data_IF_828607742047
#
_entry.id   IF_828607742047
#
_cell.length_a   1.000
_cell.length_b   1.000
_cell.length_c   1.000
_cell.angle_alpha   90.00
_cell.angle_beta   90.00
_cell.angle_gamma   90.00
#
_symmetry.space_group_name_H-M   'P 1'
#
loop_
_entity.id
_entity.type
_entity.pdbx_description
1 polymer ?
#
# COMPACT_ATOMS: atom_id res chain seq x y z
N UNK A 1 38.40 -4.64 -33.19
CA UNK A 1 38.31 -4.67 -31.74
C UNK A 1 36.38 -3.80 -31.82
N UNK A 2 35.71 -4.83 -31.23
CA UNK A 2 34.30 -3.94 -31.74
C UNK A 2 33.40 -3.49 -30.23
N UNK A 3 33.82 -1.99 -29.62
CA UNK A 3 33.16 -1.30 -28.29
C UNK A 3 31.58 -1.22 -28.65
N UNK A 4 30.56 -2.09 -28.30
CA UNK A 4 29.23 -1.06 -28.40
C UNK A 4 28.16 -2.40 -27.68
N UNK A 5 28.59 -2.52 -26.79
CA UNK A 5 27.70 -3.17 -25.47
C UNK A 5 27.26 -2.63 -24.54
N UNK A 6 27.66 -1.34 -24.16
CA UNK A 6 27.24 -1.13 -22.78
C UNK A 6 26.77 0.04 -22.84
N UNK A 7 26.00 0.32 -23.76
CA UNK A 7 24.81 1.99 -24.14
C UNK A 7 23.75 1.35 -23.91
N UNK A 8 22.99 0.20 -22.92
CA UNK A 8 22.00 -0.18 -22.53
C UNK A 8 21.99 -0.50 -21.01
N UNK A 9 23.40 -0.87 -20.29
CA UNK A 9 23.42 -0.98 -18.46
C UNK A 9 23.38 0.38 -18.08
N UNK A 10 24.12 1.16 -18.50
CA UNK A 10 24.73 3.06 -18.33
C UNK A 10 22.59 3.18 -17.92
N UNK A 11 21.69 3.24 -19.09
CA UNK A 11 20.29 2.87 -18.54
C UNK A 11 19.46 2.04 -17.27
N UNK A 12 19.78 1.18 -17.24
CA UNK A 12 19.22 0.06 -15.93
C UNK A 12 20.08 0.62 -14.69
N UNK A 13 21.26 0.98 -15.04
CA UNK A 13 22.19 1.80 -13.50
C UNK A 13 21.69 2.98 -13.19
N UNK A 14 20.94 3.68 -14.31
CA UNK A 14 19.94 4.80 -13.37
C UNK A 14 18.65 4.63 -13.23
N UNK A 15 17.49 3.27 -13.76
CA UNK A 15 16.67 3.66 -13.56
C UNK A 15 16.76 2.52 -11.78
N UNK A 16 17.96 1.68 -11.78
CA UNK A 16 18.19 1.13 -10.65
C UNK A 16 18.25 2.40 -9.25
N UNK A 17 19.33 2.77 -9.90
CA UNK A 17 19.78 4.51 -8.58
C UNK A 17 17.94 5.53 -8.36
N UNK A 18 17.52 5.27 -9.16
CA UNK A 18 16.43 6.32 -9.15
C UNK A 18 15.20 5.41 -8.35
N UNK A 19 15.32 3.99 -8.52
CA UNK A 19 14.34 2.99 -7.68
C UNK A 19 14.91 3.01 -5.97
N UNK A 20 15.92 3.22 -6.05
CA UNK A 20 16.55 3.58 -4.57
C UNK A 20 16.46 4.68 -3.70
N UNK A 21 16.51 6.03 -4.51
CA UNK A 21 16.04 7.06 -4.11
C UNK A 21 14.59 7.16 -3.73
N UNK A 22 13.67 6.65 -4.55
CA UNK A 22 12.57 6.65 -4.64
C UNK A 22 12.16 5.38 -3.11
N UNK A 23 12.88 4.67 -2.64
CA UNK A 23 12.44 3.80 -1.85
C UNK A 23 13.08 4.11 -0.84
N UNK A 24 14.03 4.86 -0.64
CA UNK A 24 14.96 6.00 0.56
C UNK A 24 13.82 7.44 0.61
N UNK A 25 13.22 7.71 -0.40
CA UNK A 25 12.49 9.03 0.33
C UNK A 25 10.85 8.53 0.55
N UNK A 26 10.35 7.40 0.56
CA UNK A 26 9.36 6.67 0.97
C UNK A 26 9.89 6.37 2.35
N UNK A 27 10.68 5.54 2.57
CA UNK A 27 11.18 5.31 3.90
C UNK A 27 11.50 6.07 4.99
N UNK A 28 12.01 7.59 4.42
CA UNK A 28 12.56 8.73 5.20
C UNK A 28 11.09 9.47 5.59
N UNK A 29 10.01 9.27 4.82
CA UNK A 29 8.94 9.72 4.86
C UNK A 29 8.00 9.28 5.88
N UNK A 30 7.97 7.88 6.37
CA UNK A 30 7.63 6.77 7.09
C UNK A 30 8.57 7.45 8.30
N UNK A 31 8.54 8.55 8.86
CA UNK A 31 9.09 9.10 10.05
C UNK A 31 8.49 7.99 11.83
N UNK A 32 9.64 7.62 11.93
CA UNK A 32 9.23 7.27 13.43
C UNK A 32 8.31 7.97 14.25
N UNK A 33 7.61 8.33 13.72
CA UNK A 33 6.39 9.05 14.99
C UNK A 33 6.47 7.70 15.84
N UNK A 34 7.01 7.93 17.21
CA UNK A 34 7.23 7.22 18.14
C UNK A 34 6.01 6.92 18.94
N UNK A 35 5.07 5.61 18.41
CA UNK A 35 3.60 5.83 18.92
C UNK A 35 3.11 5.78 20.31
N UNK A 36 2.50 6.30 20.84
CA UNK A 36 2.44 6.24 21.92
C UNK A 36 1.95 5.20 22.81
N UNK A 37 2.34 4.76 23.45
CA UNK A 37 1.97 3.85 24.45
C UNK A 37 1.03 3.34 24.93
N UNK A 38 -0.01 2.10 25.08
CA UNK A 38 -1.08 1.83 25.62
C UNK A 38 -1.48 2.96 26.82
N UNK A 39 -0.57 2.63 28.18
CA UNK A 39 -0.58 3.69 29.13
C UNK A 39 -0.45 4.69 28.84
N UNK A 40 0.10 5.33 27.95
CA UNK A 40 -0.48 7.00 27.83
C UNK A 40 -1.42 7.40 27.15
N UNK A 41 -2.13 6.30 26.54
CA UNK A 41 -3.28 6.68 25.79
C UNK A 41 -4.49 6.47 27.03
N UNK A 42 -4.42 5.63 28.20
CA UNK A 42 -5.11 5.16 29.17
C UNK A 42 -5.11 6.50 30.08
N UNK A 43 -3.45 6.87 30.13
CA UNK A 43 -3.50 8.28 31.37
C UNK A 43 -4.23 9.70 30.80
N UNK A 44 -4.23 10.29 29.04
CA UNK A 44 -5.17 10.61 29.39
C UNK A 44 -6.33 11.01 28.88
N UNK A 45 -6.89 9.43 29.47
CA UNK A 45 -8.70 10.05 29.37
C UNK A 45 -8.52 9.85 31.08
N UNK A 46 -8.01 9.10 31.71
CA UNK A 46 -7.72 9.29 33.54
C UNK A 46 -7.57 10.38 33.78
N UNK A 47 -6.96 11.43 32.93
CA UNK A 47 -7.01 12.84 33.47
C UNK A 47 -7.58 13.79 32.82
N UNK A 48 -9.08 13.24 32.42
CA UNK A 48 -9.78 14.18 31.61
C UNK A 48 -9.55 14.89 30.44
N UNK A 49 -8.33 14.81 29.80
CA UNK A 49 -7.34 15.27 29.19
C UNK A 49 -8.36 15.54 27.51
N UNK A 50 -8.81 14.25 27.07
CA UNK A 50 -9.64 13.88 25.94
C UNK A 50 -10.96 14.63 25.44
N UNK A 51 -11.06 15.39 24.49
CA UNK A 51 -12.34 15.95 23.78
C UNK A 51 -12.89 15.28 23.10
N UNK A 52 -12.30 14.78 22.23
CA UNK A 52 -13.11 14.00 20.75
C UNK A 52 -12.30 12.51 20.75
N UNK A 53 -12.82 11.91 20.47
CA UNK A 53 -11.81 10.44 19.66
C UNK A 53 -12.97 9.78 18.94
N UNK A 54 -12.04 9.20 17.71
CA UNK A 54 -12.36 8.68 16.99
C UNK A 54 -11.84 7.11 16.59
N UNK A 55 -12.45 6.34 16.89
CA UNK A 55 -11.86 5.21 16.27
C UNK A 55 -12.50 4.26 15.09
N UNK A 56 -11.66 3.87 14.27
CA UNK A 56 -11.84 2.62 13.19
C UNK A 56 -11.93 1.40 13.84
N UNK A 57 -13.18 0.77 13.80
CA UNK A 57 -13.63 -0.42 13.83
C UNK A 57 -12.73 -1.54 13.25
N UNK A 58 -12.49 -0.95 11.96
CA UNK A 58 -12.15 -2.33 11.34
C UNK A 58 -10.08 -2.46 11.57
N UNK A 59 -9.61 -1.37 11.48
CA UNK A 59 -8.17 -1.30 11.36
C UNK A 59 -7.59 -1.08 13.03
N UNK A 60 -8.64 -0.92 13.67
CA UNK A 60 -8.02 -0.07 15.30
C UNK A 60 -7.46 1.02 15.38
N UNK A 61 -7.54 1.81 14.04
CA UNK A 61 -6.93 2.92 14.06
C UNK A 61 -7.78 4.05 14.90
N UNK A 62 -7.56 4.84 15.42
CA UNK A 62 -7.57 5.91 16.71
C UNK A 62 -7.00 7.49 16.45
N UNK A 63 -7.68 8.27 16.06
CA UNK A 63 -7.53 9.36 16.34
C UNK A 63 -8.18 10.26 17.67
N UNK A 64 -7.18 11.00 18.69
CA UNK A 64 -7.87 11.68 19.46
C UNK A 64 -7.26 12.73 19.67
N UNK A 65 -8.41 13.64 20.39
CA UNK A 65 -8.12 15.33 20.17
C UNK A 65 -8.42 15.60 21.78
N UNK A 66 -6.35 15.77 22.25
CA UNK A 66 -6.37 16.27 23.57
C UNK A 66 -6.22 17.65 23.93
N UNK A 67 -6.82 17.81 25.14
CA UNK A 67 -6.53 19.52 25.71
C UNK A 67 -5.32 19.37 26.35
N UNK A 68 -4.14 19.96 26.22
CA UNK A 68 -3.07 19.79 27.55
C UNK A 68 -3.76 20.83 28.57
N UNK A 69 -3.24 21.44 29.40
CA UNK A 69 -3.04 21.65 31.16
C UNK A 69 -2.54 23.36 30.27
N UNK A 70 -2.20 23.64 29.36
CA UNK A 70 -1.86 24.97 28.68
C UNK A 70 -3.27 25.25 27.82
N UNK A 71 -3.94 24.52 27.61
CA UNK A 71 -5.36 24.75 26.61
C UNK A 71 -5.08 24.46 25.09
N UNK A 72 -3.68 24.00 24.69
CA UNK A 72 -3.69 23.78 23.76
C UNK A 72 -4.18 22.33 23.26
N UNK A 73 -4.53 22.50 21.85
CA UNK A 73 -5.30 21.15 21.02
C UNK A 73 -4.39 20.61 20.40
N UNK A 74 -4.25 18.81 20.68
CA UNK A 74 -2.87 18.53 19.95
C UNK A 74 -4.11 17.05 19.52
N UNK A 75 -3.55 17.08 18.44
CA UNK A 75 -4.67 15.70 17.80
C UNK A 75 -3.61 13.85 18.05
N UNK A 76 -3.25 13.15 18.28
CA UNK A 76 -3.15 11.97 18.40
C UNK A 76 -3.23 11.09 17.73
N UNK A 77 -2.75 10.45 17.09
CA UNK A 77 -2.97 8.88 16.26
C UNK A 77 -2.49 7.58 17.30
N UNK A 78 -3.30 6.51 17.42
CA UNK A 78 -2.81 5.20 17.79
C UNK A 78 -3.44 4.33 17.59
N UNK A 79 -3.20 3.19 17.03
CA UNK A 79 -3.55 1.89 17.05
C UNK A 79 -4.09 0.77 18.09
N UNK A 80 -5.59 0.71 18.12
CA UNK A 80 -5.24 0.04 19.18
C UNK A 80 -5.41 -1.74 19.06
N UNK A 81 -4.90 -2.15 19.78
CA UNK A 81 -4.76 -3.87 19.77
C UNK A 81 -6.02 -4.23 20.04
N UNK A 82 -6.94 -3.78 20.55
CA UNK A 82 -8.00 -4.78 20.32
C UNK A 82 -9.08 -3.32 20.61
N UNK A 83 -10.13 -2.95 19.86
CA UNK A 83 -11.00 -2.24 20.15
C UNK A 83 -12.49 -3.01 21.07
N UNK A 84 -12.20 -3.79 21.25
CA UNK A 84 -13.55 -4.39 22.32
C UNK A 84 -12.40 -3.69 23.89
N UNK A 85 -11.42 -4.56 24.43
CA UNK A 85 -10.45 -3.87 25.46
C UNK A 85 -10.33 -2.92 25.95
N UNK A 86 -10.20 -2.13 24.49
CA UNK A 86 -9.91 -0.48 24.49
C UNK A 86 -11.61 0.12 25.22
N UNK A 87 -12.58 -0.13 24.87
CA UNK A 87 -14.00 -0.01 24.64
C UNK A 87 -14.12 -0.06 26.22
N UNK A 88 -13.89 -1.39 26.57
CA UNK A 88 -14.10 -2.19 28.35
C UNK A 88 -12.88 -1.09 29.34
N UNK A 89 -11.86 -0.90 29.26
CA UNK A 89 -11.34 -0.19 29.97
C UNK A 89 -11.73 1.49 29.83
N UNK A 90 -12.19 2.13 28.51
CA UNK A 90 -12.03 3.40 28.53
C UNK A 90 -14.05 3.62 29.11
N UNK A 91 -14.62 2.30 29.16
CA UNK A 91 -15.80 3.12 29.15
C UNK A 91 -16.31 3.86 30.54
N UNK A 92 -15.74 3.15 31.70
CA UNK A 92 -16.05 4.17 32.98
C UNK A 92 -15.34 5.09 33.24
N UNK A 93 -14.19 5.43 32.34
CA UNK A 93 -13.06 6.62 32.41
C UNK A 93 -14.47 7.83 31.59
N UNK A 94 -14.94 7.01 30.46
CA UNK A 94 -15.88 8.40 29.47
C UNK A 94 -16.93 8.72 30.58
N UNK A 95 -17.72 7.47 30.75
CA UNK A 95 -18.75 8.17 31.66
C UNK A 95 -18.64 8.72 32.97
N UNK A 96 -17.34 8.69 33.64
CA UNK A 96 -16.98 9.39 35.15
C UNK A 96 -16.49 11.02 34.62
N UNK A 97 -15.87 11.10 33.33
CA UNK A 97 -16.13 12.71 32.75
C UNK A 97 -16.78 13.20 32.11
N UNK A 98 -17.92 12.39 31.10
CA UNK A 98 -19.29 13.14 31.25
C UNK A 98 -20.29 13.63 32.11
N UNK A 99 -19.96 12.89 33.40
CA UNK A 99 -20.41 13.42 34.72
C UNK A 99 -20.36 14.40 35.14
N UNK A 100 -18.55 14.06 35.24
CA UNK A 100 -18.11 15.55 35.91
C UNK A 100 -18.13 16.74 34.91
N UNK A 101 -18.38 17.07 33.57
CA UNK A 101 -18.71 17.74 32.38
C UNK A 101 -19.76 17.81 31.42
N UNK A 102 -20.91 17.97 32.46
CA UNK A 102 -22.24 18.01 31.67
C UNK A 102 -22.64 18.83 30.72
N UNK A 103 -21.72 20.21 30.80
CA UNK A 103 -21.64 20.96 29.41
C UNK A 103 -21.17 20.72 28.19
N UNK A 104 -20.37 19.22 28.30
CA UNK A 104 -19.16 19.71 27.43
C UNK A 104 -18.70 18.14 27.32
N UNK A 105 -20.03 17.33 27.37
CA UNK A 105 -19.51 15.74 27.05
C UNK A 105 -19.06 15.07 25.94
N UNK A 106 -18.14 14.34 26.22
CA UNK A 106 -16.61 13.52 25.04
C UNK A 106 -17.72 12.93 23.81
N UNK A 107 -17.08 13.62 22.61
CA UNK A 107 -17.85 12.98 21.27
C UNK A 107 -16.92 12.03 21.28
N UNK A 108 -17.60 10.96 21.02
CA UNK A 108 -17.50 9.28 20.80
C UNK A 108 -18.09 9.01 19.06
N UNK A 109 -16.86 8.65 18.47
CA UNK A 109 -17.56 8.52 16.72
C UNK A 109 -16.66 6.86 16.48
N UNK A 110 -17.11 5.95 16.14
CA UNK A 110 -17.13 4.49 15.83
C UNK A 110 -16.97 4.94 14.44
N UNK A 111 -15.73 4.72 13.40
CA UNK A 111 -15.91 4.98 11.99
C UNK A 111 -16.19 3.50 11.29
N UNK A 112 -17.56 2.77 10.85
CA UNK A 112 -17.70 1.48 10.41
C UNK A 112 -16.71 1.24 9.01
N UNK A 113 -16.03 0.02 8.92
CA UNK A 113 -15.14 -0.44 7.91
C UNK A 113 -15.55 0.14 6.30
N UNK A 114 -14.66 1.19 6.15
CA UNK A 114 -15.06 1.45 4.81
C UNK A 114 -14.69 0.10 3.62
N UNK A 115 -15.60 -0.54 3.08
CA UNK A 115 -15.30 -1.36 1.84
C UNK A 115 -14.31 -0.87 0.81
N UNK A 116 -13.43 -1.94 0.42
CA UNK A 116 -12.69 -1.66 -0.60
C UNK A 116 -13.21 -0.93 -1.59
N UNK A 117 -12.96 0.03 -2.63
CA UNK A 117 -13.62 0.16 -3.54
C UNK A 117 -13.54 -0.91 -4.35
N UNK A 118 -14.45 -1.47 -5.19
CA UNK A 118 -14.75 -2.40 -5.99
C UNK A 118 -14.13 -3.09 -7.25
N UNK A 119 -13.35 -1.41 -7.93
CA UNK A 119 -12.50 -2.05 -9.14
C UNK A 119 -10.92 -2.49 -7.88
N UNK A 120 -10.39 -2.27 -7.13
CA UNK A 120 -9.36 -2.57 -6.44
C UNK A 120 -9.38 -4.50 -6.22
N UNK A 121 -10.67 -4.47 -6.10
CA UNK A 121 -10.92 -6.46 -5.85
C UNK A 121 -10.61 -6.70 -7.26
N UNK A 122 -10.57 -5.75 -8.68
CA UNK A 122 -10.64 -6.08 -9.98
C UNK A 122 -9.00 -6.20 -10.44
N UNK A 123 -8.12 -5.43 -9.77
CA UNK A 123 -6.64 -5.01 -9.37
C UNK A 123 -5.84 -6.61 -10.65
N UNK A 124 -6.27 -7.62 -9.48
CA UNK A 124 -5.15 -8.76 -10.05
C UNK A 124 -5.54 -9.58 -11.61
N UNK A 125 -7.26 -9.14 -11.59
CA UNK A 125 -7.61 -9.52 -13.16
C UNK A 125 -7.27 -8.78 -13.91
N UNK A 126 -7.28 -7.55 -13.57
CA UNK A 126 -6.83 -6.77 -14.70
C UNK A 126 -5.24 -6.76 -15.13
N UNK A 127 -3.94 -7.56 -13.82
CA UNK A 127 -3.19 -7.34 -14.39
C UNK A 127 -2.93 -8.45 -15.38
N UNK A 128 -3.41 -9.62 -14.86
CA UNK A 128 -3.79 -11.00 -15.39
C UNK A 128 -4.30 -10.77 -17.02
N UNK A 129 -5.42 -9.69 -17.27
CA UNK A 129 -5.70 -9.34 -18.27
C UNK A 129 -4.53 -8.83 -18.92
N UNK A 130 -4.10 -7.91 -18.61
CA UNK A 130 -3.19 -7.32 -19.61
C UNK A 130 -1.36 -8.00 -19.56
N UNK A 131 -1.81 -8.79 -18.64
CA UNK A 131 -0.68 -9.79 -19.17
C UNK A 131 -0.93 -10.67 -20.38
N UNK A 132 -2.09 -10.88 -19.97
CA UNK A 132 -2.31 -11.93 -21.92
C UNK A 132 -2.60 -11.27 -22.60
N UNK A 133 -2.88 -9.88 -22.45
CA UNK A 133 -2.86 -8.69 -24.01
C UNK A 133 -1.51 -8.77 -24.45
N UNK A 134 -0.79 -8.59 -22.99
CA UNK A 134 0.94 -8.37 -23.66
C UNK A 134 1.30 -9.64 -24.59
N UNK A 135 1.22 -10.53 -23.91
CA UNK A 135 1.74 -11.65 -24.47
C UNK A 135 0.96 -12.41 -25.73
N UNK A 136 -0.39 -12.43 -25.92
CA UNK A 136 -0.44 -12.20 -27.22
C UNK A 136 0.00 -11.18 -27.96
N UNK A 137 -0.27 -10.09 -28.00
CA UNK A 137 0.79 -9.30 -28.88
C UNK A 137 1.98 -9.58 -29.17
N UNK A 138 3.09 -9.86 -28.15
CA UNK A 138 4.22 -10.73 -28.36
C UNK A 138 4.28 -11.66 -29.51
N UNK A 139 3.21 -12.81 -29.37
CA UNK A 139 3.31 -13.69 -30.33
C UNK A 139 2.33 -13.86 -31.28
N UNK A 140 2.11 -11.96 -31.56
CA UNK A 140 1.71 -11.84 -32.56
C UNK A 140 2.49 -11.04 -33.22
N UNK A 141 3.27 -10.45 -32.83
CA UNK A 141 4.49 -9.67 -33.18
C UNK A 141 5.52 -11.22 -34.00
N UNK A 142 5.51 -12.16 -33.23
CA UNK A 142 6.75 -12.97 -33.30
C UNK A 142 6.08 -14.08 -34.58
N UNK A 143 4.87 -14.14 -34.55
CA UNK A 143 4.18 -14.71 -35.67
C UNK A 143 4.40 -14.13 -37.05
N UNK A 144 3.86 -13.13 -36.98
CA UNK A 144 3.53 -11.81 -38.03
C UNK A 144 4.93 -12.01 -38.75
N UNK A 145 6.36 -12.07 -38.13
CA UNK A 145 7.37 -11.94 -38.72
C UNK A 145 8.06 -13.94 -39.24
N UNK A 146 6.97 -14.91 -38.62
CA UNK A 146 7.33 -16.22 -38.55
C UNK A 146 7.05 -17.32 -39.31
N UNK A 147 5.83 -17.11 -39.77
CA UNK A 147 5.25 -17.51 -41.23
C UNK A 147 6.39 -17.87 -42.32
N UNK A 148 7.10 -17.14 -42.01
CA UNK A 148 8.20 -17.10 -43.52
C UNK A 148 9.24 -19.00 -42.91
N UNK A 149 9.38 -19.01 -41.79
CA UNK A 149 9.89 -19.99 -41.48
C UNK A 149 9.13 -21.36 -41.51
N UNK A 150 8.29 -21.39 -41.10
CA UNK A 150 7.08 -22.74 -41.43
C UNK A 150 7.15 -23.08 -42.74
N UNK A 151 7.00 -22.16 -43.92
CA UNK A 151 6.88 -22.27 -45.02
C UNK A 151 8.49 -22.29 -45.67
N UNK A 152 9.51 -22.56 -45.14
CA UNK A 152 10.53 -22.75 -45.41
C UNK A 152 10.80 -24.15 -45.90
N UNK A 153 10.41 -25.14 -44.81
CA UNK A 153 10.17 -26.89 -44.75
C UNK A 153 9.57 -27.28 -45.87
N UNK A 154 8.54 -26.46 -46.67
CA UNK A 154 8.01 -26.58 -47.53
C UNK A 154 9.08 -26.90 -48.89
N UNK A 155 9.86 -25.75 -48.99
CA UNK A 155 10.85 -25.42 -49.88
C UNK A 155 12.16 -26.08 -49.46
N UNK A 156 12.36 -27.38 -49.16
CA UNK A 156 13.52 -27.92 -48.91
C UNK A 156 14.03 -28.51 -50.03
N UNK A 157 14.59 -28.35 -51.48
CA UNK A 157 15.32 -28.50 -52.50
C UNK A 157 15.79 -29.99 -51.82
N UNK A 158 15.13 -31.19 -52.19
CA UNK A 158 16.04 -32.60 -51.95
C UNK A 158 17.03 -32.54 -52.98
N UNK A 159 18.51 -32.25 -52.76
CA UNK A 159 19.50 -32.40 -53.51
C UNK A 159 19.67 -33.93 -54.01
N UNK A 160 20.02 -34.64 -55.33
CA UNK A 160 19.93 -36.08 -55.84
C UNK A 160 20.90 -35.83 -55.58
N UNK A 161 21.62 -37.24 -55.66
CA UNK A 161 22.79 -37.34 -55.63
C UNK A 161 23.76 -37.29 -56.83
N UNK A 162 23.24 -36.43 -57.25
CA UNK A 162 23.91 -36.17 -59.25
C UNK A 162 24.76 -34.85 -58.94
N UNK A 163 24.86 -33.86 -58.16
CA UNK A 163 25.39 -32.36 -58.09
C UNK A 163 27.09 -32.80 -57.49
N UNK A 164 27.34 -33.53 -57.09
CA UNK A 164 28.81 -34.72 -56.75
C UNK A 164 29.52 -35.12 -57.46
N UNK A 165 30.22 -34.11 -58.68
CA UNK A 165 30.98 -34.87 -59.06
C UNK A 165 32.00 -33.93 -60.01
#
# INVERSE_FOLDING_TARGET
>A
MNRKASRGIGVYIVILAMLMMTIYFAVSMMSDQEQPKYYEIISYFEKEQVQEFTLDVSSGEMSMKIQNDAGKTAIISYRVASVNMFYEDTKELIDAYNEHHPDAVMKTDFIRPKDAPWWLSMLPYLLLIGAMIFLWFMMMRQAGGGTGKAMNFAKAKIRTAEDGK
#
